data_IF_436248456566
#
_entry.id   IF_436248456566
#
_cell.length_a   1.000
_cell.length_b   1.000
_cell.length_c   1.000
_cell.angle_alpha   90.00
_cell.angle_beta   90.00
_cell.angle_gamma   90.00
#
_symmetry.space_group_name_H-M   'P 1'
#
loop_
_entity.id
_entity.type
_entity.pdbx_description
1 polymer ?
#
# COMPACT_ATOMS: atom_id res chain seq x y z
N UNK A 1 2.77 -10.00 -8.61
CA UNK A 1 3.19 -11.23 -8.70
C UNK A 1 2.82 -11.48 -10.31
N UNK A 2 3.29 -12.29 -10.83
CA UNK A 2 3.30 -12.99 -12.11
C UNK A 2 3.35 -12.48 -13.09
N UNK A 3 3.73 -10.97 -13.55
CA UNK A 3 3.63 -10.24 -13.93
C UNK A 3 5.42 -9.59 -14.94
N UNK A 4 5.55 -9.73 -15.97
CA UNK A 4 7.02 -9.40 -16.87
C UNK A 4 7.12 -7.51 -16.12
N UNK A 5 8.80 -8.01 -15.18
CA UNK A 5 9.66 -6.86 -14.57
C UNK A 5 9.30 -6.95 -13.32
N UNK A 6 8.01 -7.32 -12.67
CA UNK A 6 7.52 -6.83 -11.59
C UNK A 6 7.20 -8.61 -10.70
N UNK A 7 8.54 -8.36 -9.52
CA UNK A 7 9.09 -9.26 -8.19
C UNK A 7 8.32 -9.24 -7.30
N UNK A 8 8.56 -9.86 -6.32
CA UNK A 8 8.72 -9.19 -4.71
C UNK A 8 9.40 -8.35 -4.31
N UNK A 9 10.76 -8.51 -5.02
CA UNK A 9 11.99 -7.13 -4.75
C UNK A 9 11.43 -5.69 -5.25
N UNK A 10 10.23 -5.75 -6.55
CA UNK A 10 10.08 -4.48 -6.75
C UNK A 10 8.64 -4.06 -5.97
N UNK A 11 7.64 -5.31 -5.54
CA UNK A 11 6.92 -4.50 -4.20
C UNK A 11 7.40 -3.81 -3.09
N UNK A 12 8.61 -4.29 -2.36
CA UNK A 12 9.13 -3.88 -1.37
C UNK A 12 9.82 -2.93 -1.62
N UNK A 13 10.46 -2.30 -2.78
CA UNK A 13 11.21 -1.60 -3.49
C UNK A 13 10.23 -0.13 -3.57
N UNK A 14 8.95 -0.33 -4.08
CA UNK A 14 7.94 0.38 -4.08
C UNK A 14 7.18 0.70 -2.72
N UNK A 15 7.09 -0.41 -1.64
CA UNK A 15 6.58 -0.45 -0.19
C UNK A 15 7.44 0.48 0.80
N UNK A 16 9.35 0.58 0.67
CA UNK A 16 10.20 1.62 1.10
C UNK A 16 10.22 2.89 0.94
N UNK A 17 9.60 3.02 -0.66
CA UNK A 17 9.85 4.71 -1.46
C UNK A 17 8.53 5.53 -0.72
N UNK A 18 7.42 4.43 -0.67
CA UNK A 18 6.19 4.81 -0.73
C UNK A 18 5.49 4.78 0.87
N UNK A 19 6.18 4.00 1.67
CA UNK A 19 5.91 4.05 2.99
C UNK A 19 6.51 4.78 4.03
N UNK A 20 7.42 5.69 3.70
CA UNK A 20 8.11 6.56 4.44
C UNK A 20 7.04 7.57 5.23
N UNK A 21 7.42 7.40 6.31
CA UNK A 21 6.54 8.15 7.47
C UNK A 21 4.80 7.73 7.16
N UNK A 22 4.29 6.60 6.80
CA UNK A 22 2.97 5.98 7.26
C UNK A 22 2.72 5.58 8.80
N UNK A 23 2.17 5.92 9.36
CA UNK A 23 1.78 5.44 10.51
C UNK A 23 1.51 4.13 10.91
N UNK A 24 0.24 3.90 9.71
CA UNK A 24 -0.96 2.33 9.83
C UNK A 24 -0.45 2.00 8.99
N UNK A 25 -0.78 0.73 8.94
CA UNK A 25 -0.84 -0.32 7.99
C UNK A 25 -1.94 -1.34 7.92
N UNK A 26 -2.33 -1.53 6.65
CA UNK A 26 -3.67 -2.44 6.63
C UNK A 26 -2.98 -3.83 5.51
N UNK A 27 -2.42 -4.72 6.48
CA UNK A 27 -2.08 -5.54 5.96
C UNK A 27 -3.49 -6.19 5.74
N UNK A 28 -4.08 -6.93 4.18
CA UNK A 28 -4.53 -7.63 3.67
C UNK A 28 -4.51 -9.01 2.73
N UNK A 29 -4.98 -9.78 3.65
CA UNK A 29 -5.19 -11.33 3.10
C UNK A 29 -6.95 -11.33 2.26
N UNK A 30 -6.94 -11.99 1.08
CA UNK A 30 -8.21 -12.30 0.47
C UNK A 30 -8.31 -13.87 0.93
N UNK A 31 -9.59 -14.36 1.55
CA UNK A 31 -9.46 -15.55 1.86
C UNK A 31 -10.36 -17.12 0.72
N UNK A 32 -9.23 -17.38 0.50
CA UNK A 32 -9.16 -18.36 -0.17
C UNK A 32 -9.23 -18.30 -1.70
N UNK A 33 -8.13 -17.45 -2.17
CA UNK A 33 -8.83 -16.26 -3.11
C UNK A 33 -8.91 -17.01 -4.75
N UNK A 34 -7.76 -18.34 -4.87
CA UNK A 34 -8.11 -18.88 -5.88
C UNK A 34 -9.25 -19.99 -6.15
N UNK A 35 -9.82 -20.93 -4.74
CA UNK A 35 -10.47 -21.23 -4.83
C UNK A 35 -11.98 -20.61 -4.79
N UNK A 36 -11.93 -18.87 -4.73
CA UNK A 36 -13.38 -18.49 -4.51
C UNK A 36 -13.66 -17.52 -5.78
N UNK A 37 -12.85 -17.76 -6.90
CA UNK A 37 -13.11 -16.48 -7.61
C UNK A 37 -14.00 -16.97 -8.99
N UNK A 38 -15.11 -16.23 -8.89
CA UNK A 38 -16.53 -16.90 -9.52
C UNK A 38 -16.38 -16.23 -10.61
N UNK A 39 -16.70 -17.59 -11.37
CA UNK A 39 -16.48 -17.88 -13.08
C UNK A 39 -17.37 -16.64 -14.13
N UNK A 40 -18.60 -16.26 -13.08
CA UNK A 40 -19.37 -15.35 -14.24
C UNK A 40 -18.71 -13.94 -14.03
N UNK A 41 -18.33 -13.66 -12.69
CA UNK A 41 -17.29 -11.96 -12.40
C UNK A 41 -16.20 -12.42 -13.36
N UNK A 42 -15.70 -13.22 -13.57
CA UNK A 42 -14.19 -13.19 -14.20
C UNK A 42 -14.62 -13.20 -15.70
N UNK A 43 -15.54 -14.00 -16.04
CA UNK A 43 -16.05 -13.40 -17.52
C UNK A 43 -16.67 -12.43 -17.96
N UNK A 44 -17.58 -11.35 -17.16
CA UNK A 44 -18.09 -10.48 -17.45
C UNK A 44 -16.63 -9.54 -17.52
N UNK A 45 -15.38 -9.74 -16.59
CA UNK A 45 -14.14 -8.45 -16.29
C UNK A 45 -13.80 -8.75 -18.30
N UNK A 46 -13.58 -10.20 -18.49
CA UNK A 46 -13.11 -10.30 -19.72
C UNK A 46 -14.03 -9.93 -20.67
N UNK A 47 -15.20 -10.13 -20.64
CA UNK A 47 -15.99 -9.20 -21.80
C UNK A 47 -15.52 -7.82 -21.98
N UNK A 48 -15.55 -7.15 -20.83
CA UNK A 48 -15.14 -5.76 -21.58
C UNK A 48 -14.30 -5.37 -22.22
N UNK A 49 -13.07 -6.10 -22.48
CA UNK A 49 -11.93 -6.07 -23.22
C UNK A 49 -12.06 -6.80 -25.16
N UNK A 50 -12.49 -7.79 -24.75
CA UNK A 50 -12.68 -9.05 -25.26
C UNK A 50 -14.34 -9.60 -25.62
N UNK A 51 -14.59 -8.92 -26.86
CA UNK A 51 -15.92 -9.25 -27.73
C UNK A 51 -15.59 -10.14 -28.90
N UNK A 52 -14.86 -12.08 -28.16
CA UNK A 52 -14.94 -12.79 -28.88
C UNK A 52 -15.65 -13.74 -27.99
N UNK A 53 -17.19 -14.44 -28.19
CA UNK A 53 -17.95 -14.88 -27.70
C UNK A 53 -17.25 -16.89 -27.81
N UNK A 54 -16.49 -17.25 -28.92
CA UNK A 54 -16.28 -18.01 -29.24
C UNK A 54 -15.43 -18.38 -27.56
N UNK A 55 -14.04 -17.11 -27.84
CA UNK A 55 -13.10 -16.98 -27.16
C UNK A 55 -13.37 -17.27 -25.21
N UNK A 56 -14.60 -16.38 -25.10
CA UNK A 56 -14.98 -16.46 -23.77
C UNK A 56 -15.49 -17.80 -23.33
N UNK A 57 -16.27 -18.37 -24.42
CA UNK A 57 -16.97 -20.00 -23.74
C UNK A 57 -15.53 -21.02 -24.02
N UNK A 58 -14.65 -20.91 -24.58
CA UNK A 58 -13.31 -21.51 -24.26
C UNK A 58 -12.95 -21.53 -22.73
N UNK A 59 -12.75 -20.03 -22.55
CA UNK A 59 -12.23 -19.81 -21.49
C UNK A 59 -13.25 -20.50 -20.00
N UNK A 60 -14.35 -20.70 -20.19
CA UNK A 60 -15.58 -20.85 -19.20
C UNK A 60 -15.62 -22.51 -19.28
N UNK A 61 -14.99 -22.90 -20.39
CA UNK A 61 -14.89 -24.38 -20.83
C UNK A 61 -13.78 -24.86 -19.53
N UNK A 62 -12.82 -24.28 -19.51
CA UNK A 62 -11.15 -24.40 -19.26
C UNK A 62 -11.66 -24.35 -17.45
N UNK A 63 -12.32 -23.27 -16.98
CA UNK A 63 -12.63 -22.67 -15.43
C UNK A 63 -13.65 -24.39 -15.09
N UNK A 64 -14.14 -24.65 -15.72
CA UNK A 64 -15.59 -25.76 -15.74
C UNK A 64 -14.65 -27.38 -15.73
N UNK A 65 -13.67 -27.29 -16.14
CA UNK A 65 -12.93 -28.57 -16.96
C UNK A 65 -12.22 -29.28 -15.65
N UNK A 66 -12.48 -28.65 -14.68
CA UNK A 66 -11.65 -28.93 -13.12
C UNK A 66 -10.27 -29.48 -13.25
N UNK A 67 -9.86 -30.30 -12.32
CA UNK A 67 -8.30 -30.93 -12.33
C UNK A 67 -7.97 -32.26 -11.33
N UNK A 68 -7.12 -32.43 -12.36
CA UNK A 68 -6.69 -33.54 -11.62
C UNK A 68 -5.37 -33.19 -10.20
N UNK A 69 -5.86 -34.01 -8.56
CA UNK A 69 -5.04 -34.31 -7.84
C UNK A 69 -4.78 -35.45 -7.18
N UNK A 70 -3.95 -35.62 -7.09
CA UNK A 70 -3.59 -37.61 -6.98
C UNK A 70 -4.17 -38.51 -7.56
N UNK A 71 -4.65 -38.43 -8.88
CA UNK A 71 -5.02 -39.28 -9.78
C UNK A 71 -6.68 -39.00 -9.23
N UNK A 72 -6.96 -38.52 -8.91
CA UNK A 72 -8.43 -38.10 -8.18
C UNK A 72 -9.13 -36.74 -9.29
N UNK A 73 -10.15 -37.46 -10.15
CA UNK A 73 -10.68 -35.48 -10.65
C UNK A 73 -11.85 -35.24 -9.68
N UNK A 74 -11.16 -33.65 -9.75
CA UNK A 74 -12.15 -33.16 -8.63
C UNK A 74 -12.88 -31.51 -9.90
N UNK A 75 -14.35 -31.88 -10.05
CA UNK A 75 -14.90 -30.66 -10.64
C UNK A 75 -14.59 -28.99 -10.07
N UNK A 76 -14.63 -28.50 -10.70
CA UNK A 76 -13.89 -27.06 -10.68
C UNK A 76 -15.33 -26.01 -10.95
N UNK A 77 -16.35 -25.80 -9.76
CA UNK A 77 -17.41 -25.00 -9.40
C UNK A 77 -17.33 -23.20 -9.69
N UNK A 78 -16.41 -22.86 -8.86
CA UNK A 78 -16.01 -21.90 -8.81
C UNK A 78 -14.28 -21.97 -8.21
N UNK A 79 -13.45 -20.92 -8.37
CA UNK A 79 -12.50 -21.09 -8.48
C UNK A 79 -11.43 -21.76 -9.74
N UNK A 80 -9.95 -21.23 -9.74
CA UNK A 80 -8.88 -22.05 -10.40
C UNK A 80 -8.02 -22.84 -9.54
N UNK A 81 -7.82 -23.65 -10.49
CA UNK A 81 -6.52 -25.00 -9.92
C UNK A 81 -5.63 -23.74 -9.57
N UNK A 82 -4.94 -24.35 -8.47
CA UNK A 82 -3.74 -23.74 -7.86
C UNK A 82 -2.59 -24.35 -8.51
N UNK A 83 -1.84 -24.01 -9.09
CA UNK A 83 -0.74 -24.18 -9.87
C UNK A 83 -0.84 -24.63 -11.63
N UNK A 84 -2.49 -24.30 -11.98
CA UNK A 84 -2.81 -24.02 -13.18
C UNK A 84 -1.80 -22.88 -14.30
N UNK A 85 -1.53 -23.34 -15.16
CA UNK A 85 -0.69 -22.37 -15.67
C UNK A 85 -1.21 -21.03 -16.09
N UNK A 86 -2.76 -21.04 -16.59
CA UNK A 86 -2.93 -19.73 -16.88
C UNK A 86 -4.02 -19.18 -15.55
N UNK A 87 -3.85 -19.23 -14.18
CA UNK A 87 -4.40 -19.27 -13.13
C UNK A 87 -4.18 -18.09 -12.52
N UNK A 88 -2.53 -17.88 -12.40
CA UNK A 88 -1.93 -16.60 -12.49
C UNK A 88 -2.51 -15.44 -13.28
N UNK A 89 -2.77 -15.20 -14.53
CA UNK A 89 -3.04 -14.41 -15.54
C UNK A 89 -4.29 -13.97 -14.84
N UNK A 90 -5.28 -14.92 -14.80
CA UNK A 90 -6.88 -14.84 -14.65
C UNK A 90 -6.72 -14.05 -13.26
N UNK A 91 -6.25 -14.43 -12.08
CA UNK A 91 -5.95 -14.02 -11.24
C UNK A 91 -6.12 -12.27 -10.98
N UNK A 92 -4.68 -12.02 -12.01
CA UNK A 92 -4.20 -10.68 -12.23
C UNK A 92 -5.00 -9.80 -12.90
N UNK A 93 -6.36 -10.55 -14.07
CA UNK A 93 -7.12 -9.93 -14.18
C UNK A 93 -8.42 -9.61 -13.54
N UNK A 94 -8.88 -10.88 -12.88
CA UNK A 94 -9.71 -10.51 -11.52
C UNK A 94 -9.50 -9.35 -10.98
N UNK A 95 -8.57 -9.44 -10.18
CA UNK A 95 -7.64 -8.34 -9.18
C UNK A 95 -7.36 -6.81 -9.76
N UNK A 96 -7.53 -6.96 -10.78
CA UNK A 96 -7.25 -5.71 -11.36
C UNK A 96 -8.25 -4.61 -11.14
N UNK A 97 -9.86 -5.30 -10.97
CA UNK A 97 -10.97 -4.10 -10.60
C UNK A 97 -10.60 -3.99 -9.05
N UNK A 98 -9.69 -4.60 -8.27
CA UNK A 98 -9.37 -4.03 -6.64
C UNK A 98 -8.61 -2.69 -7.17
N UNK A 99 -7.45 -3.10 -8.14
CA UNK A 99 -6.12 -1.94 -8.28
C UNK A 99 -7.10 -0.88 -8.80
N UNK A 100 -7.84 -1.08 -9.70
CA UNK A 100 -8.81 0.34 -10.14
C UNK A 100 -9.40 0.84 -9.14
N UNK A 101 -10.16 0.07 -8.20
CA UNK A 101 -10.89 1.03 -6.78
C UNK A 101 -10.15 1.23 -5.77
N UNK A 102 -8.76 0.99 -5.86
CA UNK A 102 -7.90 1.61 -4.77
C UNK A 102 -7.23 2.73 -5.33
N UNK A 103 -6.63 2.51 -6.53
CA UNK A 103 -6.62 4.07 -7.35
C UNK A 103 -6.97 4.99 -7.27
N UNK A 104 -8.54 4.84 -7.45
CA UNK A 104 -9.55 5.70 -7.07
C UNK A 104 -9.91 6.20 -5.93
N UNK A 105 -9.60 5.42 -4.77
CA UNK A 105 -9.92 5.68 -3.10
C UNK A 105 -8.99 6.81 -2.62
N UNK A 106 -7.32 6.25 -3.49
CA UNK A 106 -6.46 6.70 -3.52
C UNK A 106 -6.58 8.32 -3.58
N UNK A 107 -6.89 8.38 -4.65
CA UNK A 107 -7.09 10.05 -4.98
C UNK A 107 -8.25 11.13 -4.54
N UNK A 108 -8.49 10.09 -3.62
CA UNK A 108 -10.11 10.98 -3.09
C UNK A 108 -9.47 10.88 -1.61
N UNK A 109 -8.60 10.05 -0.94
CA UNK A 109 -8.06 10.14 0.66
C UNK A 109 -7.20 10.98 0.37
N UNK A 110 -5.84 11.37 -0.39
CA UNK A 110 -5.01 12.10 -0.27
C UNK A 110 -5.60 13.69 -0.48
N UNK A 111 -4.89 14.49 0.65
CA UNK A 111 -5.10 15.56 1.13
C UNK A 111 -3.98 16.08 1.75
N UNK A 112 -3.67 17.93 0.68
CA UNK A 112 -2.61 18.60 1.40
C UNK A 112 -1.33 18.48 0.30
N UNK A 113 -0.82 19.22 0.46
CA UNK A 113 1.15 19.23 -0.56
C UNK A 113 1.87 18.38 0.25
N UNK A 114 2.01 19.15 1.66
CA UNK A 114 2.96 18.83 2.53
C UNK A 114 2.17 18.79 4.32
N UNK A 115 2.88 18.19 5.17
CA UNK A 115 2.96 18.05 6.76
C UNK A 115 3.00 19.11 6.99
N UNK A 116 2.53 20.03 8.28
CA UNK A 116 2.92 20.98 8.68
C UNK A 116 4.22 20.43 9.74
N UNK A 117 4.69 21.61 9.74
CA UNK A 117 6.35 21.34 10.14
C UNK A 117 5.98 21.99 11.76
N UNK A 118 7.04 20.75 12.66
CA UNK A 118 6.76 20.81 13.73
C UNK A 118 7.26 21.95 14.23
N UNK A 119 6.29 22.82 15.23
CA UNK A 119 7.21 24.28 15.40
C UNK A 119 7.94 24.59 16.40
N UNK A 120 8.42 23.36 17.30
CA UNK A 120 9.70 23.26 18.05
C UNK A 120 11.22 23.00 17.00
N UNK A 121 10.90 22.10 16.09
CA UNK A 121 11.63 22.05 15.64
C UNK A 121 12.14 23.13 14.15
N UNK A 122 11.10 23.62 14.30
CA UNK A 122 11.44 25.10 13.30
C UNK A 122 11.90 26.18 14.49
N UNK A 123 11.61 26.34 15.67
CA UNK A 123 12.49 27.07 16.51
C UNK A 123 13.65 27.17 16.39
N UNK A 124 14.52 25.58 16.99
CA UNK A 124 15.76 24.91 16.97
C UNK A 124 16.30 25.22 15.00
N UNK A 125 15.95 24.91 14.92
CA UNK A 125 16.33 25.12 12.93
C UNK A 125 15.96 26.54 13.06
N UNK A 126 15.68 27.43 13.10
CA UNK A 126 15.46 29.07 13.27
C UNK A 126 17.26 29.65 13.57
N UNK A 127 17.12 29.06 15.11
CA UNK A 127 18.38 29.02 16.43
C UNK A 127 19.37 29.05 15.49
N UNK A 128 19.54 27.64 14.81
CA UNK A 128 20.99 27.17 14.51
C UNK A 128 20.96 27.90 12.97
N UNK A 129 20.21 28.29 12.25
CA UNK A 129 20.27 29.69 10.91
C UNK A 129 21.07 31.17 10.83
N UNK A 130 20.29 31.18 12.36
CA UNK A 130 20.64 32.71 12.86
C UNK A 130 22.39 32.48 13.22
N UNK A 131 22.85 31.02 13.87
CA UNK A 131 23.92 30.78 14.44
C UNK A 131 25.17 30.65 13.19
N UNK A 132 24.49 29.92 12.02
CA UNK A 132 25.51 29.81 10.97
C UNK A 132 25.78 31.43 10.22
N UNK A 133 24.71 32.20 10.04
CA UNK A 133 24.86 33.29 9.57
C UNK A 133 25.51 33.96 10.29
N UNK A 134 25.71 34.12 11.53
CA UNK A 134 26.69 34.72 12.12
C UNK A 134 28.52 34.23 12.04
N UNK A 135 28.41 33.05 12.31
CA UNK A 135 29.68 32.56 11.92
C UNK A 135 30.50 33.55 10.43
N UNK A 136 29.30 33.26 9.44
CA UNK A 136 29.65 33.27 8.42
C UNK A 136 30.63 34.81 8.24
N UNK A 137 30.28 35.60 8.83
CA UNK A 137 30.87 36.98 9.39
C UNK A 137 31.19 37.38 10.69
N UNK A 138 31.84 36.31 11.36
CA UNK A 138 32.99 36.29 12.51
C UNK A 138 33.73 36.67 11.90
N UNK A 139 35.18 37.45 12.56
CA UNK A 139 36.05 37.28 11.91
C UNK A 139 37.17 36.61 13.32
N UNK A 140 36.91 36.92 14.39
CA UNK A 140 37.40 36.62 15.74
C UNK A 140 37.57 34.90 15.46
N UNK A 141 38.69 34.25 15.89
CA UNK A 141 38.57 32.66 15.47
C UNK A 141 38.06 31.77 16.78
N UNK A 142 38.40 32.77 17.93
CA UNK A 142 38.02 32.36 19.28
C UNK A 142 36.35 32.27 19.40
N UNK A 143 35.62 33.08 18.51
CA UNK A 143 33.71 33.26 18.89
C UNK A 143 33.63 32.54 17.54
N UNK A 144 34.29 32.14 16.49
CA UNK A 144 34.12 31.02 15.34
C UNK A 144 33.96 29.60 16.25
N UNK A 145 34.83 29.51 16.92
CA UNK A 145 35.41 28.04 17.64
C UNK A 145 33.58 28.20 18.59
N UNK A 146 33.37 28.95 19.53
CA UNK A 146 32.16 28.90 20.41
C UNK A 146 31.23 28.96 18.88
N UNK A 147 30.95 29.39 17.91
CA UNK A 147 29.80 29.08 17.11
C UNK A 147 29.53 27.99 16.79
N UNK A 148 30.60 27.06 16.52
CA UNK A 148 30.58 25.93 15.49
C UNK A 148 29.74 24.79 16.72
N UNK A 149 31.08 24.96 18.42
CA UNK A 149 29.90 24.07 19.11
C UNK A 149 28.19 24.44 19.81
N UNK A 150 28.32 25.82 19.24
CA UNK A 150 26.51 25.49 19.64
C UNK A 150 25.81 25.34 18.24
N UNK A 151 26.33 25.98 16.91
CA UNK A 151 25.85 24.70 16.05
C UNK A 151 25.55 23.52 16.03
N UNK A 152 26.78 22.62 16.81
CA UNK A 152 26.76 21.20 16.86
C UNK A 152 25.77 20.67 17.67
N UNK A 153 25.44 21.36 19.06
CA UNK A 153 24.48 21.00 20.22
C UNK A 153 23.41 21.38 19.41
N UNK A 154 22.79 22.38 18.88
CA UNK A 154 21.46 22.88 17.84
C UNK A 154 21.20 21.53 16.95
N UNK A 155 21.99 21.21 16.04
CA UNK A 155 21.90 20.01 15.40
C UNK A 155 21.97 18.65 15.83
N UNK A 156 22.23 18.80 17.00
CA UNK A 156 21.97 17.26 17.96
C UNK A 156 20.69 17.14 18.15
N UNK A 157 20.02 18.78 18.43
CA UNK A 157 18.56 18.80 19.20
C UNK A 157 17.79 18.40 18.21
N UNK A 158 18.32 19.01 16.91
CA UNK A 158 17.24 18.54 15.94
C UNK A 158 17.11 17.52 15.48
N UNK A 159 17.84 16.54 15.56
CA UNK A 159 17.93 15.08 15.26
C UNK A 159 16.87 14.44 16.25
N UNK A 160 16.59 15.03 17.28
CA UNK A 160 15.69 14.31 18.57
C UNK A 160 14.34 14.75 18.10
N UNK A 161 14.23 15.74 17.68
CA UNK A 161 12.78 16.19 17.23
C UNK A 161 12.21 15.40 15.90
N UNK A 162 11.20 15.47 15.80
CA UNK A 162 10.23 14.86 14.37
C UNK A 162 10.63 16.54 14.12
N UNK A 163 10.83 16.10 12.60
CA UNK A 163 10.72 17.22 11.80
C UNK A 163 9.32 17.93 11.40
N UNK A 164 8.11 16.90 11.07
CA UNK A 164 7.37 17.48 10.68
C UNK A 164 5.42 16.95 12.05
N UNK A 165 4.70 17.13 11.87
CA UNK A 165 3.85 16.86 13.14
C UNK A 165 3.30 15.54 12.52
N UNK A 166 3.25 14.51 13.71
CA UNK A 166 3.33 12.96 13.19
C UNK A 166 1.64 12.77 12.50
N UNK A 167 0.36 14.01 13.23
CA UNK A 167 -0.43 14.13 12.86
C UNK A 167 -1.53 15.18 12.26
N UNK A 168 -1.41 15.23 11.33
CA UNK A 168 -1.75 16.14 10.31
C UNK A 168 -3.40 15.92 9.40
N UNK A 169 -4.26 16.60 10.45
CA UNK A 169 -5.60 16.67 10.00
C UNK A 169 -6.24 17.00 8.50
N UNK A 170 -4.80 18.00 7.79
CA UNK A 170 -4.78 18.62 6.59
C UNK A 170 -4.05 17.69 5.50
N UNK A 171 -3.32 17.02 6.01
CA UNK A 171 -2.16 15.91 5.76
C UNK A 171 -2.68 14.74 5.47
N UNK A 172 -3.00 13.97 4.08
CA UNK A 172 -3.33 12.44 4.49
C UNK A 172 -2.65 11.66 3.13
N UNK A 173 -2.31 10.78 3.40
CA UNK A 173 -1.51 9.44 2.02
C UNK A 173 -2.16 8.33 2.34
N UNK A 174 -2.02 8.00 0.99
CA UNK A 174 -2.43 6.10 0.81
C UNK A 174 -1.56 5.58 0.14
N UNK A 175 -0.99 4.85 0.55
CA UNK A 175 -0.13 4.13 -0.34
C UNK A 175 -0.38 2.78 -0.64
N UNK A 176 -0.80 1.99 -1.63
CA UNK A 176 -1.46 0.51 -1.76
C UNK A 176 -0.45 0.00 -2.50
N UNK A 177 0.09 -1.37 -2.30
CA UNK A 177 0.69 -2.51 -3.31
C UNK A 177 0.30 -3.72 -2.68
N UNK A 178 0.33 -4.46 -3.94
CA UNK A 178 -0.19 -6.16 -3.76
C UNK A 178 0.90 -6.81 -4.66
N UNK A 179 0.78 -7.72 -3.86
CA UNK A 179 1.52 -9.07 -4.54
C UNK A 179 0.93 -10.44 -4.68
N UNK A 180 0.16 -10.82 -5.79
CA UNK A 180 -0.42 -11.76 -6.29
C UNK A 180 -1.99 -11.08 -5.27
N UNK A 181 -2.48 -12.11 -4.10
CA UNK A 181 -3.61 -12.07 -3.29
C UNK A 181 -3.35 -11.26 -2.12
N UNK A 182 -2.09 -10.90 -1.98
CA UNK A 182 -1.67 -9.98 -1.17
C UNK A 182 -1.51 -8.91 -0.98
N UNK A 183 -2.33 -7.80 -0.30
CA UNK A 183 -2.01 -6.40 -0.51
C UNK A 183 -1.33 -5.62 0.89
N UNK A 184 -0.91 -4.84 0.85
CA UNK A 184 -0.52 -3.38 1.36
C UNK A 184 -0.94 -2.39 1.55
N UNK A 185 -1.32 -1.26 2.24
CA UNK A 185 -2.05 -0.22 2.73
C UNK A 185 -1.30 0.87 3.51
N UNK A 186 -0.26 1.68 3.22
CA UNK A 186 0.24 2.66 4.16
C UNK A 186 -0.29 4.00 4.58
N UNK A 187 -0.79 3.89 5.21
CA UNK A 187 -1.64 5.08 5.52
C UNK A 187 -1.01 6.42 6.67
N UNK A 188 -0.63 7.38 5.73
CA UNK A 188 -0.29 8.66 6.75
C UNK A 188 -2.14 9.32 6.93
N UNK A 189 -2.85 8.76 8.25
CA UNK A 189 -4.04 9.31 8.44
C UNK A 189 -4.18 8.64 10.41
N UNK A 190 -5.17 8.78 10.42
CA UNK A 190 -5.73 8.28 11.60
C UNK A 190 -6.37 6.62 11.67
N UNK A 191 -6.11 6.44 12.66
CA UNK A 191 -6.63 4.81 13.10
C UNK A 191 -8.20 4.41 12.26
N UNK A 192 -8.99 5.68 12.84
CA UNK A 192 -10.54 5.29 11.92
C UNK A 192 -10.19 5.89 10.69
N UNK A 193 -9.43 6.09 9.86
CA UNK A 193 -9.21 6.23 8.41
C UNK A 193 -9.09 4.53 7.85
N UNK A 194 -8.12 4.28 8.68
CA UNK A 194 -7.70 2.77 8.01
C UNK A 194 -9.02 1.65 8.45
N UNK A 195 -10.08 1.63 9.58
CA UNK A 195 -11.29 0.88 9.92
C UNK A 195 -12.14 1.12 8.48
N UNK A 196 -12.08 2.60 8.30
CA UNK A 196 -13.04 3.04 7.16
C UNK A 196 -12.72 2.36 5.81
N UNK A 197 -11.29 2.35 5.67
CA UNK A 197 -10.68 1.91 4.41
C UNK A 197 -10.78 0.33 4.36
N UNK A 198 -11.02 -0.26 5.59
CA UNK A 198 -10.56 -1.78 5.36
C UNK A 198 -12.69 -2.44 5.37
N UNK A 199 -13.56 -1.26 5.65
CA UNK A 199 -14.60 -1.51 5.55
C UNK A 199 -15.43 -1.58 4.24
N UNK A 200 -14.68 -0.18 3.79
CA UNK A 200 -14.96 -0.20 2.26
C UNK A 200 -14.20 -1.14 1.42
N UNK A 201 -12.81 -1.50 1.67
CA UNK A 201 -12.45 -2.28 0.60
C UNK A 201 -13.33 -3.98 0.90
N UNK A 202 -14.04 -4.66 1.64
CA UNK A 202 -14.48 -5.93 2.14
C UNK A 202 -15.84 -5.45 1.25
N UNK A 203 -16.65 -4.26 1.66
CA UNK A 203 -17.78 -4.64 0.72
C UNK A 203 -17.41 -4.25 -0.71
N UNK A 204 -16.45 -3.69 -1.10
CA UNK A 204 -16.29 -3.55 -2.29
C UNK A 204 -15.81 -4.95 -3.05
N UNK A 205 -15.18 -6.25 -2.01
CA UNK A 205 -14.58 -7.48 -2.29
C UNK A 205 -15.83 -8.42 -2.87
N UNK A 206 -16.96 -8.11 -1.59
CA UNK A 206 -18.50 -8.99 -1.54
C UNK A 206 -19.08 -8.46 -2.72
N UNK A 207 -19.17 -7.46 -2.74
CA UNK A 207 -20.30 -6.96 -3.89
C UNK A 207 -19.89 -7.24 -5.50
N UNK A 208 -19.38 -6.50 -5.75
CA UNK A 208 -18.13 -6.74 -7.05
C UNK A 208 -17.64 -7.81 -7.10
N UNK A 209 -16.41 -8.57 -6.51
CA UNK A 209 -15.77 -9.46 -7.12
C UNK A 209 -16.73 -10.70 -6.27
N UNK A 210 -17.34 -11.04 -5.51
CA UNK A 210 -17.65 -11.69 -4.62
C UNK A 210 -16.84 -12.49 -4.09
N UNK A 211 -15.88 -11.83 -3.15
CA UNK A 211 -14.90 -12.53 -2.56
C UNK A 211 -14.66 -12.03 -1.41
N UNK A 212 -14.42 -12.54 -0.07
CA UNK A 212 -14.29 -12.66 1.07
C UNK A 212 -12.85 -12.01 1.58
N UNK A 213 -13.21 -10.89 2.04
CA UNK A 213 -11.86 -10.16 2.89
C UNK A 213 -11.42 -11.33 4.36
N UNK A 214 -10.06 -11.70 4.59
CA UNK A 214 -10.08 -12.53 5.82
C UNK A 214 -9.85 -11.48 6.71
N UNK A 215 -10.72 -11.47 7.58
CA UNK A 215 -11.16 -10.54 8.56
C UNK A 215 -9.92 -11.24 10.03
N UNK A 216 -9.72 -12.44 10.15
CA UNK A 216 -8.16 -12.87 11.08
C UNK A 216 -6.94 -12.90 10.28
N UNK A 217 -6.65 -12.53 9.74
CA UNK A 217 -5.50 -11.98 8.54
C UNK A 217 -5.46 -10.78 8.39
N UNK A 218 -6.32 -9.98 8.20
CA UNK A 218 -6.37 -8.54 8.05
C UNK A 218 -6.10 -7.76 9.25
N UNK A 219 -5.03 -7.27 8.91
CA UNK A 219 -4.42 -6.78 10.49
C UNK A 219 -4.45 -4.92 10.23
N UNK A 220 -5.06 -4.44 11.34
CA UNK A 220 -4.42 -2.96 11.28
C UNK A 220 -3.20 -2.95 12.35
N UNK A 221 -2.07 -2.14 11.41
CA UNK A 221 -1.12 -2.69 12.33
C UNK A 221 -0.13 -1.00 12.89
N UNK A 222 0.20 -0.81 13.94
CA UNK A 222 0.71 0.83 14.24
C UNK A 222 2.30 0.56 13.91
N UNK A 223 3.06 1.24 13.15
CA UNK A 223 4.47 1.48 13.26
C UNK A 223 5.02 1.34 14.23
N UNK A 224 4.84 2.02 15.34
CA UNK A 224 5.06 2.40 16.23
C UNK A 224 4.81 1.18 17.79
N UNK A 225 4.11 -0.05 17.00
CA UNK A 225 3.94 -1.17 18.33
C UNK A 225 4.43 -2.52 17.32
N UNK A 226 5.22 -2.31 16.35
CA UNK A 226 6.08 -3.47 15.45
C UNK A 226 7.60 -3.18 15.55
N UNK A 227 8.18 -3.16 16.91
CA UNK A 227 9.27 -2.91 17.66
C UNK A 227 9.27 -4.00 18.09
#
# INVERSE_FOLDING_TARGET
GFRPHRGCHTAMASLQKGGTGARWFIEGDIKGFFDNINHDVLIGILAERINDERFLRLIRKFLKAGYMEQWEYKNSYIGTPQGGIISPILANIYLDKLDKFMRNYINVFNKGKARVRNPEYKRVANRKDKRVKKLKNETDEQKKEALRREIAILHREMQQLPATLDMDENFKRMRYVRYADDFLICVIGSKEDCVKAKGDIKTFLQDTLKLELSDEKTLITNSHDAA
#
